data_IF_467849232739
#
_entry.id   IF_467849232739
#
_cell.length_a   1.000
_cell.length_b   1.000
_cell.length_c   1.000
_cell.angle_alpha   90.00
_cell.angle_beta   90.00
_cell.angle_gamma   90.00
#
_symmetry.space_group_name_H-M   'P 1'
#
loop_
_entity.id
_entity.type
_entity.pdbx_description
1 polymer ?
#
# COMPACT_ATOMS: atom_id res chain seq x y z
N UNK A 1 -1.02 -0.05 16.11
CA UNK A 1 -1.57 0.83 14.90
C UNK A 1 -2.69 -0.21 14.46
N UNK A 2 -2.62 -0.90 13.51
CA UNK A 2 -3.42 -2.04 13.01
C UNK A 2 -5.12 -2.06 13.69
N UNK A 3 -4.64 -2.61 15.01
CA UNK A 3 -6.29 -2.62 15.98
C UNK A 3 -6.81 -1.12 15.52
N UNK A 4 -6.19 -0.19 15.54
CA UNK A 4 -7.01 1.23 15.70
C UNK A 4 -7.75 1.70 14.69
N UNK A 5 -6.64 1.18 13.18
CA UNK A 5 -7.36 0.98 12.00
C UNK A 5 -8.87 0.41 11.73
N UNK A 6 -8.62 -0.72 12.16
CA UNK A 6 -9.99 -1.77 11.96
C UNK A 6 -11.39 -0.68 12.06
N UNK A 7 -10.87 -0.53 13.62
CA UNK A 7 -12.34 0.15 14.58
C UNK A 7 -12.65 1.73 13.83
N UNK A 8 -11.66 2.16 13.42
CA UNK A 8 -11.86 3.07 12.30
C UNK A 8 -12.36 2.76 11.13
N UNK A 9 -12.60 2.06 10.56
CA UNK A 9 -11.97 1.46 8.94
C UNK A 9 -11.93 1.77 7.68
N UNK A 10 -10.34 1.69 8.53
CA UNK A 10 -9.29 2.44 7.42
C UNK A 10 -9.29 0.62 6.76
N UNK A 11 -8.77 1.09 5.12
CA UNK A 11 -8.84 -0.34 4.46
C UNK A 11 -7.59 -0.79 3.29
N UNK A 12 -6.63 0.69 4.12
CA UNK A 12 -5.50 0.47 3.05
C UNK A 12 -4.17 1.73 2.80
N UNK A 13 -3.32 1.65 2.55
CA UNK A 13 -2.50 2.87 2.28
C UNK A 13 -2.05 3.25 1.09
N UNK A 14 -2.63 4.42 1.13
CA UNK A 14 -2.26 5.47 -0.61
C UNK A 14 -1.16 5.72 -0.68
N UNK A 15 -0.71 5.75 -1.83
CA UNK A 15 0.73 6.40 -1.89
C UNK A 15 0.79 7.24 -3.21
N UNK A 16 1.70 8.14 -3.38
CA UNK A 16 2.10 8.32 -4.62
C UNK A 16 3.48 8.56 -4.26
N UNK A 17 4.36 7.50 -5.47
CA UNK A 17 5.45 7.72 -5.88
C UNK A 17 6.31 8.66 -6.20
N UNK A 18 7.77 9.42 -6.18
CA UNK A 18 8.33 10.26 -6.54
C UNK A 18 9.16 9.83 -7.64
N UNK A 19 9.46 8.85 -7.56
CA UNK A 19 10.04 8.35 -9.24
C UNK A 19 10.03 6.65 -8.84
N UNK A 20 10.10 6.57 -10.89
CA UNK A 20 10.00 4.85 -11.06
C UNK A 20 10.84 3.81 -10.00
N UNK A 21 11.54 4.09 -9.38
CA UNK A 21 12.06 3.14 -8.07
C UNK A 21 11.59 3.67 -7.04
N UNK A 22 10.48 4.53 -6.83
CA UNK A 22 10.22 4.58 -5.91
C UNK A 22 9.06 3.39 -5.92
N UNK A 23 8.10 3.53 -7.32
CA UNK A 23 7.00 2.91 -7.43
C UNK A 23 7.34 1.76 -7.47
N UNK A 24 8.60 1.15 -8.13
CA UNK A 24 9.02 -0.68 -7.97
C UNK A 24 9.38 -1.00 -6.25
N UNK A 25 10.15 -0.26 -5.60
CA UNK A 25 9.86 -0.44 -4.27
C UNK A 25 8.54 -1.15 -3.67
N UNK A 26 7.57 0.10 -3.96
CA UNK A 26 5.94 -0.54 -3.76
C UNK A 26 4.78 -1.35 -3.67
N UNK A 27 5.65 -1.59 -5.03
CA UNK A 27 4.93 -2.96 -6.23
C UNK A 27 5.72 -3.62 -5.10
N UNK A 28 7.05 -4.27 -5.17
CA UNK A 28 7.63 -5.14 -4.67
C UNK A 28 7.29 -5.31 -3.30
N UNK A 29 6.96 -4.39 -1.97
CA UNK A 29 6.29 -4.77 -1.00
C UNK A 29 4.68 -5.16 -1.01
N UNK A 30 3.85 -5.05 -2.10
CA UNK A 30 2.68 -5.38 -2.43
C UNK A 30 1.49 -4.52 -2.60
N UNK A 31 2.22 -3.38 -2.99
CA UNK A 31 1.46 -2.27 -3.21
C UNK A 31 0.66 -2.12 -4.67
N UNK A 32 -0.20 -2.26 -5.34
CA UNK A 32 -0.49 -2.11 -6.78
C UNK A 32 -0.80 -0.89 -7.20
N UNK A 33 -0.14 -0.60 -8.22
CA UNK A 33 -0.92 0.61 -9.28
C UNK A 33 -2.43 0.77 -9.43
N UNK A 34 -2.61 2.61 -9.72
CA UNK A 34 -3.90 2.78 -9.86
C UNK A 34 -4.15 2.33 -11.41
N UNK A 35 -5.28 2.00 -12.10
CA UNK A 35 -5.04 1.71 -13.80
C UNK A 35 -5.11 3.26 -13.77
N UNK A 36 -5.77 4.27 -13.57
CA UNK A 36 -5.58 5.86 -14.14
C UNK A 36 -4.43 6.39 -13.79
N UNK A 37 -3.13 5.79 -13.19
CA UNK A 37 -2.10 6.98 -12.64
C UNK A 37 -1.27 6.01 -12.05
N UNK A 38 -0.30 5.16 -12.89
CA UNK A 38 0.46 4.54 -12.37
C UNK A 38 1.59 4.84 -11.05
N UNK A 39 1.14 6.19 -11.06
CA UNK A 39 2.33 6.58 -9.75
C UNK A 39 1.69 6.55 -8.31
N UNK A 40 0.32 6.38 -8.80
CA UNK A 40 -0.73 6.30 -6.97
C UNK A 40 -0.72 4.85 -7.00
N UNK A 41 -0.10 3.98 -6.05
CA UNK A 41 -0.42 2.82 -5.13
C UNK A 41 -0.98 2.57 -4.25
N UNK A 42 -1.52 1.23 -4.13
CA UNK A 42 -2.61 1.61 -2.87
C UNK A 42 -2.30 -0.34 -2.20
N UNK A 43 -2.02 -0.34 -1.30
CA UNK A 43 -1.95 -1.70 -0.41
C UNK A 43 -3.27 -1.87 0.58
N UNK A 44 -4.15 -2.82 0.60
CA UNK A 44 -5.00 -3.36 1.90
C UNK A 44 -3.92 -3.63 2.99
N UNK A 45 -5.04 -3.31 4.28
CA UNK A 45 -4.58 -3.43 4.91
C UNK A 45 -3.93 -4.72 6.17
N UNK A 46 -5.16 -5.74 5.16
CA UNK A 46 -4.83 -7.06 5.51
C UNK A 46 -3.32 -7.31 5.31
N UNK A 47 -3.48 -7.67 3.47
CA UNK A 47 -1.93 -7.59 2.96
C UNK A 47 -0.56 -7.01 3.57
N UNK A 48 -0.60 -5.69 3.48
CA UNK A 48 -0.02 -4.91 4.47
C UNK A 48 0.75 -5.80 5.44
N UNK A 49 -0.33 -6.41 6.48
CA UNK A 49 -0.22 -7.23 7.57
C UNK A 49 1.07 -8.13 7.63
N UNK A 50 0.26 -9.18 6.32
CA UNK A 50 1.07 -10.72 5.67
C UNK A 50 2.66 -9.86 5.10
N UNK A 51 2.67 -8.83 4.18
CA UNK A 51 4.40 -8.47 3.98
C UNK A 51 4.62 -8.22 4.99
N UNK A 52 4.86 -7.41 6.14
CA UNK A 52 5.40 -6.96 7.35
C UNK A 52 5.42 -7.91 8.59
N UNK A 53 4.84 -9.34 8.65
CA UNK A 53 4.98 -10.38 9.51
C UNK A 53 6.07 -11.35 9.10
N UNK A 54 6.66 -11.56 7.73
CA UNK A 54 6.87 -12.55 7.13
C UNK A 54 8.53 -12.12 7.04
#
# INVERSE_FOLDING_TARGET
MINAAEILGIRGVLVHAISDDARAFYEAVGFLPSPSDPMMLLVGLHDLNNALTS
#
